data_IF_083005786310
#
_entry.id   IF_083005786310
#
_cell.length_a   1.000
_cell.length_b   1.000
_cell.length_c   1.000
_cell.angle_alpha   90.00
_cell.angle_beta   90.00
_cell.angle_gamma   90.00
#
_symmetry.space_group_name_H-M   'P 1'
#
loop_
_entity.id
_entity.type
_entity.pdbx_description
1 polymer ?
#
# COMPACT_ATOMS: atom_id res chain seq x y z
N UNK A 1 21.88 -14.82 -25.30
CA UNK A 1 21.67 -14.92 -23.98
C UNK A 1 20.81 -13.84 -24.01
N UNK A 2 20.23 -13.61 -22.76
CA UNK A 2 19.38 -12.88 -22.05
C UNK A 2 19.96 -11.34 -22.08
N UNK A 3 19.44 -10.25 -22.37
CA UNK A 3 19.42 -9.04 -21.93
C UNK A 3 20.30 -8.63 -20.57
N UNK A 4 19.64 -9.30 -19.69
CA UNK A 4 20.37 -9.51 -18.20
C UNK A 4 21.36 -9.97 -17.96
N UNK A 5 21.92 -10.96 -18.84
CA UNK A 5 23.15 -11.76 -19.37
C UNK A 5 23.80 -10.60 -19.71
N UNK A 6 23.76 -9.81 -20.72
CA UNK A 6 24.50 -8.84 -21.44
C UNK A 6 25.03 -7.87 -20.23
N UNK A 7 23.93 -7.60 -19.72
CA UNK A 7 24.05 -5.94 -18.89
C UNK A 7 24.58 -6.38 -17.59
N UNK A 8 24.77 -7.27 -17.24
CA UNK A 8 25.73 -7.65 -16.13
C UNK A 8 27.49 -7.93 -16.02
N UNK A 9 27.17 -8.60 -17.57
CA UNK A 9 28.59 -9.54 -17.98
C UNK A 9 29.71 -7.59 -18.50
N UNK A 10 28.31 -6.42 -19.14
CA UNK A 10 29.04 -5.12 -19.45
C UNK A 10 29.42 -4.79 -17.81
N UNK A 11 28.70 -4.45 -17.34
CA UNK A 11 29.30 -3.99 -15.95
C UNK A 11 30.21 -4.71 -15.25
N UNK A 12 30.12 -5.82 -15.02
CA UNK A 12 31.49 -6.84 -14.44
C UNK A 12 33.09 -6.83 -14.86
N UNK A 13 32.96 -5.97 -16.40
CA UNK A 13 33.69 -5.64 -17.46
C UNK A 13 34.34 -4.78 -16.90
N UNK A 14 32.89 -3.60 -16.84
CA UNK A 14 33.60 -2.05 -16.26
C UNK A 14 34.47 -2.14 -15.08
N UNK A 15 33.65 -2.59 -14.12
CA UNK A 15 34.42 -2.87 -12.60
C UNK A 15 35.48 -3.72 -12.78
N UNK A 16 36.04 -4.68 -13.64
CA UNK A 16 37.41 -5.24 -13.98
C UNK A 16 38.38 -4.65 -14.03
N UNK A 17 37.85 -3.68 -15.45
CA UNK A 17 38.88 -2.12 -16.10
C UNK A 17 38.99 -1.58 -15.06
N UNK A 18 38.30 -0.88 -14.58
CA UNK A 18 37.99 0.17 -13.33
C UNK A 18 39.75 -0.43 -12.31
N UNK A 19 39.11 -1.56 -11.78
CA UNK A 19 40.10 -1.93 -10.27
C UNK A 19 41.41 -2.36 -10.96
N UNK A 20 41.60 -2.89 -12.82
CA UNK A 20 42.71 -2.98 -13.18
C UNK A 20 43.74 -1.78 -13.28
N UNK A 21 42.84 -0.79 -13.82
CA UNK A 21 43.52 0.52 -13.92
C UNK A 21 43.87 1.54 -12.73
N UNK A 22 43.29 1.15 -11.82
CA UNK A 22 43.44 1.95 -10.42
C UNK A 22 44.84 0.98 -9.75
N UNK A 23 44.80 0.45 -9.90
CA UNK A 23 46.48 -0.94 -9.61
C UNK A 23 47.54 -0.50 -10.26
N UNK A 24 47.29 -0.69 -11.77
CA UNK A 24 48.06 -0.04 -12.33
C UNK A 24 48.76 0.95 -12.56
N UNK A 25 47.69 2.14 -12.15
CA UNK A 25 47.93 3.81 -11.67
C UNK A 25 49.06 3.75 -10.56
N UNK A 26 48.62 2.64 -9.39
CA UNK A 26 49.36 2.72 -8.39
C UNK A 26 50.49 2.24 -8.67
N UNK A 27 50.85 1.11 -8.80
CA UNK A 27 52.01 0.42 -9.43
C UNK A 27 52.87 1.20 -10.45
N UNK A 28 52.52 2.34 -11.01
CA UNK A 28 53.03 3.00 -11.96
C UNK A 28 53.10 3.99 -11.48
N UNK A 29 52.88 4.70 -10.49
CA UNK A 29 53.11 5.93 -9.46
C UNK A 29 53.92 5.24 -8.65
N UNK A 30 54.39 4.04 -7.77
CA UNK A 30 55.45 3.87 -6.83
C UNK A 30 56.15 3.37 -7.93
N UNK A 31 56.70 2.72 -8.97
CA UNK A 31 57.32 2.21 -9.94
C UNK A 31 58.17 3.01 -10.69
N UNK A 32 57.47 4.31 -11.66
CA UNK A 32 57.61 4.91 -12.34
C UNK A 32 57.32 6.93 -11.92
N UNK A 33 56.91 6.63 -10.73
CA UNK A 33 56.07 8.07 -10.59
C UNK A 33 57.15 8.93 -9.71
N UNK A 34 55.94 9.92 -9.25
CA UNK A 34 57.33 11.13 -8.04
C UNK A 34 58.08 10.47 -6.95
N UNK A 35 57.91 9.27 -6.64
CA UNK A 35 58.77 8.60 -5.70
C UNK A 35 60.02 8.87 -6.09
N UNK A 36 60.37 7.96 -6.69
CA UNK A 36 61.76 7.95 -7.91
C UNK A 36 62.43 8.90 -8.25
N UNK A 37 61.07 9.81 -8.84
CA UNK A 37 61.93 10.84 -9.53
C UNK A 37 62.73 11.92 -8.60
N UNK A 38 61.85 11.97 -7.32
CA UNK A 38 62.44 12.72 -6.46
C UNK A 38 63.12 12.34 -5.50
N UNK A 39 64.29 11.21 -5.64
CA UNK A 39 64.47 10.47 -5.09
C UNK A 39 64.46 9.93 -3.56
N UNK A 40 62.77 9.30 -3.70
CA UNK A 40 62.71 9.21 -1.84
C UNK A 40 62.72 7.38 -2.49
N UNK A 41 63.99 7.06 -1.95
CA UNK A 41 64.48 5.93 -1.66
C UNK A 41 63.83 5.00 -0.29
N UNK A 42 63.50 3.45 -0.56
CA UNK A 42 62.77 2.78 0.85
C UNK A 42 63.93 3.57 2.11
N UNK A 43 64.74 3.70 2.22
CA UNK A 43 65.48 4.01 3.45
C UNK A 43 65.03 5.80 4.08
N UNK A 44 64.79 6.27 2.80
CA UNK A 44 64.51 7.95 3.48
C UNK A 44 62.74 8.06 3.70
N UNK A 45 61.95 6.89 3.53
CA UNK A 45 60.57 7.26 3.71
C UNK A 45 59.77 7.85 5.37
N UNK A 46 61.27 7.80 6.29
CA UNK A 46 60.67 7.17 7.69
C UNK A 46 61.23 9.24 7.56
N UNK A 47 62.13 9.40 6.89
CA UNK A 47 62.32 11.28 6.92
C UNK A 47 61.05 11.77 6.32
N UNK A 48 60.07 11.04 5.26
CA UNK A 48 59.14 11.73 4.88
C UNK A 48 57.52 11.35 5.07
N UNK A 49 57.61 11.31 6.42
CA UNK A 49 56.73 10.62 7.40
C UNK A 49 55.36 11.84 6.66
N UNK A 50 55.19 12.62 6.56
CA UNK A 50 54.22 13.13 5.92
C UNK A 50 53.27 13.10 4.22
N UNK A 51 54.35 12.97 4.00
CA UNK A 51 54.08 12.48 1.98
C UNK A 51 53.25 10.63 1.99
N UNK A 52 54.44 9.83 3.25
CA UNK A 52 53.63 8.58 3.52
C UNK A 52 52.47 8.54 4.02
N UNK A 53 52.09 9.86 4.78
CA UNK A 53 50.65 10.04 5.39
C UNK A 53 49.26 10.14 4.50
N UNK A 54 49.81 11.15 3.44
CA UNK A 54 49.17 11.76 2.24
C UNK A 54 48.50 10.64 1.41
N UNK A 55 49.96 9.83 1.29
CA UNK A 55 50.14 8.48 0.22
C UNK A 55 48.81 7.68 0.78
N UNK A 56 49.08 6.98 2.04
CA UNK A 56 48.06 5.92 2.37
C UNK A 56 46.58 6.53 2.82
N UNK A 57 46.67 8.04 2.94
CA UNK A 57 45.28 8.53 3.40
C UNK A 57 44.45 7.99 1.56
N UNK A 58 45.02 8.75 0.77
CA UNK A 58 44.58 8.58 -0.93
C UNK A 58 44.44 6.95 -1.08
N UNK A 59 45.19 6.23 -0.71
CA UNK A 59 44.70 4.89 -0.84
C UNK A 59 43.44 4.57 0.12
N UNK A 60 43.51 4.84 0.75
CA UNK A 60 42.24 4.27 1.66
C UNK A 60 41.29 5.02 1.32
N UNK A 61 41.05 6.26 0.56
CA UNK A 61 40.25 6.97 0.29
C UNK A 61 39.93 6.27 -1.28
N UNK A 62 40.63 6.11 -2.01
CA UNK A 62 40.50 5.17 -3.14
C UNK A 62 39.96 3.63 -3.03
N UNK A 63 40.46 2.87 -2.27
CA UNK A 63 39.63 1.42 -1.95
C UNK A 63 38.69 2.16 -1.37
N UNK A 64 38.40 2.66 -0.71
CA UNK A 64 36.42 3.06 0.37
C UNK A 64 35.84 3.36 -1.18
N UNK A 65 36.29 4.28 -2.01
CA UNK A 65 35.58 4.43 -3.40
C UNK A 65 35.10 3.57 -4.08
N UNK A 66 36.44 2.88 -4.34
CA UNK A 66 36.05 1.40 -5.06
C UNK A 66 35.17 0.06 -4.71
N UNK A 67 34.98 0.30 -2.81
CA UNK A 67 33.96 -1.03 -2.84
C UNK A 67 33.01 0.18 -2.57
N UNK A 68 32.91 1.21 -2.39
CA UNK A 68 31.22 1.65 -2.34
C UNK A 68 30.81 2.14 -4.19
N UNK A 69 31.39 1.89 -5.19
CA UNK A 69 31.19 1.54 -6.32
C UNK A 69 30.81 0.36 -6.78
N UNK A 70 31.58 -0.82 -6.36
CA UNK A 70 31.32 -2.31 -6.46
C UNK A 70 30.02 -2.66 -5.63
N UNK A 71 29.94 -1.92 -4.47
CA UNK A 71 28.68 -2.13 -3.49
C UNK A 71 27.31 -1.34 -4.34
N UNK A 72 27.61 -0.40 -4.62
CA UNK A 72 26.07 0.15 -5.61
C UNK A 72 26.08 0.12 -6.93
N UNK A 73 27.48 -0.87 -7.76
CA UNK A 73 26.85 -1.32 -8.79
C UNK A 73 26.41 -2.60 -8.43
N UNK A 74 26.16 -3.58 -7.51
CA UNK A 74 26.19 -4.85 -7.15
C UNK A 74 24.41 -4.60 -7.09
N UNK A 75 24.17 -3.93 -6.26
CA UNK A 75 22.85 -3.44 -5.17
C UNK A 75 22.50 -2.50 -6.41
N UNK A 76 22.42 -1.88 -7.60
CA UNK A 76 22.00 -1.35 -8.86
C UNK A 76 21.26 0.03 -7.81
N UNK A 77 22.20 0.70 -6.77
CA UNK A 77 21.59 2.19 -6.43
C UNK A 77 22.21 3.20 -7.52
N UNK A 78 20.87 3.83 -7.34
CA UNK A 78 20.92 5.24 -8.74
C UNK A 78 22.25 5.97 -8.10
N UNK A 79 22.54 6.04 -7.07
CA UNK A 79 23.72 7.48 -6.99
C UNK A 79 25.51 6.79 -7.39
N UNK A 80 25.04 5.69 -7.46
CA UNK A 80 26.75 5.07 -7.72
C UNK A 80 27.03 5.18 -8.95
N UNK A 81 26.18 5.51 -10.18
CA UNK A 81 26.43 6.38 -11.34
C UNK A 81 27.08 7.07 -11.18
N UNK A 82 26.57 8.48 -10.61
CA UNK A 82 26.77 9.78 -10.11
C UNK A 82 28.03 9.95 -9.84
N UNK A 83 28.35 8.83 -8.40
CA UNK A 83 29.34 8.85 -7.69
C UNK A 83 30.97 8.58 -9.04
N UNK A 84 30.54 6.79 -9.55
CA UNK A 84 31.21 6.63 -10.44
C UNK A 84 32.23 7.71 -11.27
N UNK A 85 30.82 8.56 -12.03
CA UNK A 85 31.54 9.34 -13.03
C UNK A 85 32.22 10.54 -11.85
N UNK A 86 32.02 11.23 -11.29
CA UNK A 86 32.63 11.67 -10.31
C UNK A 86 33.87 11.64 -9.68
N UNK A 87 34.30 9.93 -9.29
CA UNK A 87 35.46 9.25 -9.02
C UNK A 87 36.60 9.01 -9.92
N UNK A 88 35.61 9.06 -11.39
CA UNK A 88 36.56 8.93 -12.37
C UNK A 88 37.03 10.13 -12.79
N UNK A 89 36.24 11.40 -12.89
CA UNK A 89 36.85 13.08 -13.10
C UNK A 89 37.95 12.95 -12.10
N UNK A 90 38.07 13.03 -11.02
CA UNK A 90 38.78 13.23 -9.89
C UNK A 90 40.01 12.38 -10.22
N UNK A 91 39.88 11.10 -10.74
CA UNK A 91 41.02 10.21 -10.99
C UNK A 91 41.52 10.60 -12.25
N UNK A 92 41.28 11.21 -13.24
CA UNK A 92 41.58 11.66 -14.25
C UNK A 92 42.76 13.13 -14.13
N UNK A 93 42.35 13.10 -13.30
CA UNK A 93 43.07 14.76 -12.67
C UNK A 93 45.11 14.39 -12.20
N UNK A 94 45.08 13.57 -12.12
CA UNK A 94 46.40 12.29 -12.08
C UNK A 94 47.05 12.40 -13.40
N UNK A 95 46.63 11.78 -14.26
CA UNK A 95 47.46 10.92 -15.61
C UNK A 95 47.89 12.51 -16.09
N UNK A 96 46.65 13.63 -16.30
CA UNK A 96 46.75 14.74 -16.47
C UNK A 96 47.80 15.55 -15.55
N UNK A 97 47.83 15.76 -14.22
CA UNK A 97 48.64 16.39 -13.71
C UNK A 97 50.62 15.82 -14.28
N UNK A 98 50.32 14.52 -14.42
CA UNK A 98 51.72 13.66 -14.18
C UNK A 98 52.24 14.05 -15.85
N UNK A 99 51.45 14.11 -17.05
CA UNK A 99 51.93 14.58 -18.34
C UNK A 99 52.43 16.31 -17.73
N UNK A 100 51.86 16.87 -17.62
CA UNK A 100 52.73 18.35 -17.44
C UNK A 100 53.91 18.08 -16.56
N UNK A 101 54.23 16.99 -15.50
CA UNK A 101 55.67 17.21 -15.09
C UNK A 101 56.31 16.60 -16.30
N UNK A 102 56.05 15.97 -17.41
CA UNK A 102 56.45 15.13 -18.38
C UNK A 102 57.46 13.99 -18.01
N UNK A 103 56.50 13.13 -17.31
CA UNK A 103 56.75 11.83 -16.30
C UNK A 103 55.92 11.16 -17.41
N UNK A 104 56.90 10.29 -18.28
CA UNK A 104 55.93 8.69 -19.04
C UNK A 104 54.43 9.50 -19.64
N UNK A 105 54.48 10.72 -20.55
CA UNK A 105 53.91 10.88 -21.31
C UNK A 105 53.01 9.90 -21.93
N UNK A 106 53.34 9.28 -22.83
CA UNK A 106 52.67 8.19 -23.12
C UNK A 106 51.76 7.19 -22.47
N UNK A 107 52.53 6.50 -21.56
CA UNK A 107 51.62 5.64 -20.45
C UNK A 107 50.39 6.28 -19.87
N UNK A 108 50.57 7.53 -19.40
CA UNK A 108 49.91 8.58 -18.64
C UNK A 108 48.54 9.01 -20.04
N UNK A 109 48.71 9.10 -21.24
CA UNK A 109 48.21 9.23 -22.50
C UNK A 109 46.51 7.86 -22.92
N UNK A 110 47.87 6.77 -22.31
CA UNK A 110 46.88 5.79 -22.56
C UNK A 110 46.13 5.95 -21.44
N UNK A 111 46.19 5.77 -20.11
CA UNK A 111 45.45 5.88 -19.18
C UNK A 111 44.38 7.18 -19.40
N UNK A 112 44.67 8.09 -19.77
CA UNK A 112 43.48 8.78 -19.90
C UNK A 112 42.67 8.34 -20.80
N UNK A 113 42.94 8.34 -21.92
CA UNK A 113 41.73 7.01 -22.78
C UNK A 113 41.10 6.11 -22.17
N UNK A 114 41.52 5.40 -21.43
CA UNK A 114 41.21 4.41 -20.88
C UNK A 114 39.70 5.07 -19.86
N UNK A 115 40.39 6.04 -18.82
CA UNK A 115 39.24 6.88 -18.05
C UNK A 115 38.40 7.21 -19.06
N UNK A 116 38.21 7.72 -20.04
CA UNK A 116 37.15 8.41 -21.11
C UNK A 116 36.52 7.56 -21.90
N UNK A 117 37.16 6.41 -22.00
CA UNK A 117 36.25 5.23 -22.32
C UNK A 117 35.09 4.50 -21.53
N UNK A 118 35.80 5.03 -19.62
CA UNK A 118 35.09 4.04 -19.22
C UNK A 118 33.78 5.44 -18.58
N UNK A 119 33.99 6.61 -18.51
CA UNK A 119 33.09 7.76 -18.85
C UNK A 119 32.30 7.27 -19.85
N UNK A 120 32.50 7.66 -20.74
CA UNK A 120 31.50 7.36 -22.20
C UNK A 120 30.54 6.15 -21.80
N UNK A 121 31.39 4.83 -21.97
CA UNK A 121 30.58 3.79 -20.59
C UNK A 121 29.17 3.78 -19.62
N UNK A 122 29.60 4.82 -19.06
CA UNK A 122 28.96 5.31 -17.58
C UNK A 122 27.75 6.49 -18.30
N UNK A 123 28.03 6.98 -18.96
CA UNK A 123 26.98 7.46 -19.89
C UNK A 123 26.28 7.31 -20.97
N UNK A 124 26.32 5.83 -21.73
CA UNK A 124 25.92 5.16 -22.38
C UNK A 124 24.26 4.66 -21.50
N UNK A 125 23.38 4.65 -22.72
CA UNK A 125 22.05 4.40 -22.76
C UNK A 125 22.03 2.64 -21.97
N UNK A 126 23.26 1.80 -21.96
CA UNK A 126 23.11 0.45 -21.46
C UNK A 126 23.20 0.87 -19.66
N UNK A 127 24.23 1.46 -19.87
CA UNK A 127 24.90 1.75 -18.31
C UNK A 127 23.36 2.53 -17.35
N UNK A 128 22.99 3.33 -18.16
CA UNK A 128 21.35 4.36 -17.59
C UNK A 128 20.50 3.28 -17.07
N UNK A 129 20.62 1.90 -18.40
CA UNK A 129 19.65 1.11 -17.86
C UNK A 129 19.65 -0.05 -16.92
N UNK A 130 20.74 -0.60 -16.93
CA UNK A 130 21.26 -1.54 -15.78
C UNK A 130 20.68 -0.68 -14.52
N UNK A 131 20.77 0.52 -14.39
CA UNK A 131 20.84 1.26 -12.83
C UNK A 131 19.34 1.10 -12.81
N UNK A 132 18.57 1.51 -14.25
CA UNK A 132 16.61 1.36 -13.89
C UNK A 132 16.46 -0.10 -13.43
N UNK A 133 16.17 0.56 -11.79
CA UNK A 133 15.61 -1.43 -10.72
C UNK A 133 14.53 -1.78 -11.91
N UNK A 134 14.42 -2.11 -12.88
CA UNK A 134 12.86 -3.04 -13.14
C UNK A 134 13.07 -4.11 -13.13
N UNK A 135 11.72 -4.08 -12.33
CA UNK A 135 11.37 -5.75 -12.26
C UNK A 135 10.54 -6.41 -13.23
N UNK A 136 11.19 -7.76 -13.49
CA UNK A 136 10.66 -8.26 -14.36
C UNK A 136 10.18 -10.38 -13.98
N UNK A 137 9.08 -10.44 -14.01
CA UNK A 137 8.07 -11.53 -13.94
C UNK A 137 7.79 -12.92 -15.05
N UNK A 138 9.13 -13.31 -15.16
CA UNK A 138 8.91 -14.43 -16.08
C UNK A 138 9.12 -13.66 -17.74
N UNK A 139 8.07 -13.39 -18.18
CA UNK A 139 7.97 -12.99 -19.28
C UNK A 139 7.61 -11.58 -19.63
N UNK A 140 6.91 -10.96 -18.16
CA UNK A 140 6.56 -9.51 -17.65
C UNK A 140 7.03 -8.83 -17.26
N UNK A 141 7.32 -7.55 -17.52
CA UNK A 141 8.08 -6.62 -16.94
C UNK A 141 6.79 -5.45 -16.30
N UNK A 142 7.47 -5.09 -14.73
CA UNK A 142 6.20 -4.61 -14.52
C UNK A 142 6.66 -2.55 -14.67
N UNK A 143 5.80 -2.17 -15.11
CA UNK A 143 5.38 -0.78 -15.43
C UNK A 143 4.40 0.31 -14.84
N UNK A 144 4.61 1.31 -14.13
CA UNK A 144 4.17 2.36 -13.50
C UNK A 144 3.20 3.42 -14.38
N UNK A 145 2.31 3.66 -13.73
CA UNK A 145 1.53 4.95 -14.73
C UNK A 145 0.83 6.06 -13.77
N UNK A 146 0.93 7.36 -14.01
CA UNK A 146 -0.08 8.16 -13.56
C UNK A 146 -1.52 8.03 -14.13
N UNK A 147 -2.72 7.90 -13.18
CA UNK A 147 -3.76 8.24 -13.83
C UNK A 147 -4.60 9.48 -13.05
N UNK A 148 -5.64 10.02 -13.68
CA UNK A 148 -6.02 11.46 -12.84
C UNK A 148 -7.82 10.93 -13.06
N UNK A 149 -7.80 10.35 -12.05
CA UNK A 149 -9.58 10.23 -11.52
C UNK A 149 -10.31 11.09 -12.40
N UNK A 150 -11.92 10.70 -12.71
CA UNK A 150 -12.70 11.82 -12.35
C UNK A 150 -13.01 12.77 -11.27
N UNK A 151 -12.58 12.59 -10.41
CA UNK A 151 -12.21 12.71 -9.04
C UNK A 151 -11.25 14.33 -9.19
N UNK A 152 -10.83 14.04 -10.31
CA UNK A 152 -9.00 14.84 -10.45
C UNK A 152 -8.13 14.79 -9.07
N UNK A 153 -7.98 13.22 -8.54
CA UNK A 153 -7.14 12.93 -7.96
C UNK A 153 -6.38 11.36 -8.50
N UNK A 154 -4.62 11.89 -8.62
CA UNK A 154 -3.96 11.46 -9.32
C UNK A 154 -3.51 10.10 -8.25
N UNK A 155 -3.61 9.12 -9.17
CA UNK A 155 -3.00 7.58 -8.83
C UNK A 155 -1.89 7.23 -9.87
N UNK A 156 -1.42 6.47 -8.73
CA UNK A 156 -0.07 5.75 -9.34
C UNK A 156 -0.86 4.28 -9.55
N UNK A 157 -0.76 3.92 -10.74
CA UNK A 157 -0.94 2.28 -11.27
C UNK A 157 0.13 1.33 -11.00
N UNK A 158 0.10 0.30 -11.22
CA UNK A 158 1.17 -0.83 -11.53
C UNK A 158 0.48 -1.60 -11.97
N UNK A 159 1.31 -2.35 -13.30
CA UNK A 159 0.24 -3.35 -13.73
C UNK A 159 1.63 -3.99 -15.05
N UNK A 160 1.54 -5.26 -15.05
CA UNK A 160 2.49 -6.07 -15.55
C UNK A 160 2.24 -6.25 -17.35
N UNK A 161 3.36 -6.14 -18.19
CA UNK A 161 2.94 -5.85 -19.87
C UNK A 161 4.01 -7.16 -19.76
N UNK A 162 3.52 -8.17 -21.12
CA UNK A 162 4.96 -8.98 -21.81
C UNK A 162 5.86 -8.13 -22.70
N UNK A 163 5.07 -6.96 -23.47
CA UNK A 163 5.75 -6.13 -24.01
C UNK A 163 5.87 -4.62 -23.87
N UNK A 164 6.04 -3.79 -24.62
CA UNK A 164 6.43 -2.52 -24.27
C UNK A 164 4.95 -1.56 -24.42
N UNK A 165 4.25 -1.12 -23.41
CA UNK A 165 3.19 -0.84 -23.55
C UNK A 165 2.77 0.69 -24.27
N UNK A 166 1.91 1.20 -24.91
CA UNK A 166 1.64 2.62 -25.06
C UNK A 166 1.87 3.50 -24.20
N UNK A 167 1.49 2.97 -22.68
CA UNK A 167 1.66 4.39 -21.52
C UNK A 167 2.40 3.62 -20.78
N UNK A 168 3.61 4.35 -19.43
CA UNK A 168 3.63 3.84 -18.41
C UNK A 168 5.45 3.81 -18.64
N UNK A 169 5.94 3.55 -17.39
CA UNK A 169 7.48 3.70 -16.98
C UNK A 169 7.75 2.51 -16.54
N UNK A 170 8.86 1.75 -16.53
CA UNK A 170 9.25 0.17 -16.48
C UNK A 170 9.76 1.23 -14.77
N UNK A 171 9.27 -0.28 -14.05
CA UNK A 171 9.59 0.37 -12.48
C UNK A 171 10.07 -0.65 -11.86
N UNK A 172 10.73 -0.48 -10.01
CA UNK A 172 10.93 -1.60 -9.60
C UNK A 172 9.78 -1.81 -9.08
N UNK A 173 9.50 -3.26 -8.24
CA UNK A 173 9.05 -3.76 -7.35
C UNK A 173 8.16 -2.77 -6.35
N UNK A 174 7.26 -2.25 -6.21
CA UNK A 174 7.16 -1.37 -4.79
C UNK A 174 7.33 -2.37 -3.47
N UNK A 175 7.33 -1.23 -2.70
CA UNK A 175 7.68 -2.23 -1.00
C UNK A 175 6.44 -2.83 -0.59
N UNK A 176 6.37 -3.91 0.09
CA UNK A 176 4.69 -4.26 0.69
C UNK A 176 4.05 -4.84 -0.52
N UNK A 177 4.67 -5.48 -1.83
CA UNK A 177 3.82 -5.66 -2.71
C UNK A 177 4.53 -7.46 -3.00
N UNK A 178 3.22 -8.18 -3.25
CA UNK A 178 3.82 -9.87 -4.06
C UNK A 178 3.48 -9.70 -5.13
N UNK A 179 3.70 -10.66 -5.99
CA UNK A 179 3.20 -11.18 -6.93
C UNK A 179 2.18 -12.23 -7.46
N UNK A 180 1.02 -12.20 -7.59
CA UNK A 180 0.06 -13.46 -7.40
C UNK A 180 -0.68 -13.42 -9.40
N UNK A 181 -1.01 -14.60 -9.82
CA UNK A 181 -1.34 -14.74 -10.73
C UNK A 181 -3.45 -14.58 -10.96
N UNK A 182 -3.66 -14.07 -12.03
CA UNK A 182 -4.92 -14.24 -12.09
C UNK A 182 -5.39 -15.52 -12.45
N UNK A 183 -6.38 -16.67 -11.94
CA UNK A 183 -6.30 -17.57 -12.45
C UNK A 183 -7.47 -17.86 -13.82
N UNK A 184 -8.28 -16.35 -14.34
CA UNK A 184 -8.99 -16.18 -15.26
C UNK A 184 -8.13 -15.86 -16.56
N UNK A 185 -7.16 -15.03 -16.38
CA UNK A 185 -6.32 -14.36 -17.37
C UNK A 185 -5.09 -15.11 -17.59
N UNK A 186 -4.59 -15.49 -16.33
CA UNK A 186 -2.89 -16.07 -16.04
C UNK A 186 -1.82 -15.01 -16.12
N UNK A 187 -2.66 -13.49 -15.80
CA UNK A 187 -1.84 -12.27 -15.72
C UNK A 187 -1.27 -12.30 -14.64
N UNK A 188 0.15 -11.95 -14.58
CA UNK A 188 0.65 -11.46 -12.87
C UNK A 188 -0.25 -10.38 -12.80
N UNK A 189 -0.44 -10.14 -11.43
CA UNK A 189 -0.79 -8.83 -10.71
C UNK A 189 0.21 -8.40 -9.42
N UNK A 190 -0.14 -7.12 -8.94
CA UNK A 190 0.80 -6.99 -7.64
C UNK A 190 -0.46 -6.98 -6.32
N UNK A 191 -0.05 -7.50 -5.58
CA UNK A 191 -1.04 -7.53 -4.27
C UNK A 191 -0.35 -7.19 -2.98
N UNK A 192 -0.94 -6.52 -2.40
CA UNK A 192 -0.30 -6.19 -1.31
C UNK A 192 -0.32 -7.12 -0.10
N UNK A 193 1.37 -7.48 0.43
CA UNK A 193 1.64 -7.89 1.06
C UNK A 193 1.71 -7.47 2.49
N UNK A 194 1.23 -8.55 3.78
CA UNK A 194 1.19 -7.61 4.95
C UNK A 194 1.36 -8.83 5.51
N UNK A 195 2.71 -8.82 6.39
CA UNK A 195 3.45 -9.64 6.85
C UNK A 195 2.99 -10.12 8.59
N UNK A 196 2.52 -8.46 8.82
CA UNK A 196 2.06 -8.72 10.36
C UNK A 196 0.37 -8.77 10.65
N UNK A 197 0.02 -9.31 9.06
CA UNK A 197 -1.29 -9.58 9.13
C UNK A 197 -1.36 -10.65 10.20
N UNK A 198 -2.40 -10.69 11.78
CA UNK A 198 -2.75 -11.64 12.15
C UNK A 198 -4.09 -12.24 11.73
N UNK A 199 -3.65 -13.75 11.78
CA UNK A 199 -4.39 -15.30 11.43
C UNK A 199 -4.86 -15.77 12.25
N UNK A 200 -6.08 -16.56 12.49
CA UNK A 200 -7.00 -16.81 13.47
C UNK A 200 -7.46 -18.29 12.42
N UNK A 201 -7.28 -19.20 12.19
CA UNK A 201 -7.33 -20.58 11.85
C UNK A 201 -7.78 -20.01 10.34
N UNK A 202 -8.07 -20.11 9.69
CA UNK A 202 -8.72 -19.33 8.52
C UNK A 202 -9.23 -17.77 8.15
N UNK A 203 -9.39 -16.98 9.55
CA UNK A 203 -9.95 -15.95 9.60
C UNK A 203 -8.53 -15.37 9.48
N UNK A 204 -8.46 -13.84 8.58
CA UNK A 204 -7.51 -12.91 8.76
C UNK A 204 -8.18 -11.43 9.88
N UNK A 205 -7.23 -10.61 10.27
CA UNK A 205 -7.83 -9.63 10.98
C UNK A 205 -7.94 -8.57 10.02
N UNK A 206 -8.63 -7.91 9.90
CA UNK A 206 -8.55 -6.48 8.97
C UNK A 206 -8.75 -5.34 9.96
N UNK A 207 -8.75 -4.67 9.53
CA UNK A 207 -8.94 -2.67 10.56
C UNK A 207 -9.52 -2.11 9.60
N UNK A 208 -10.51 -1.11 10.28
CA UNK A 208 -11.17 -0.03 9.06
C UNK A 208 -11.84 1.15 9.69
N UNK A 209 -11.39 2.17 9.33
CA UNK A 209 -11.93 3.42 10.06
C UNK A 209 -12.98 4.01 9.64
N UNK A 210 -13.85 3.93 10.54
CA UNK A 210 -16.00 4.48 9.63
C UNK A 210 -15.91 5.61 10.44
N UNK A 211 -16.64 6.90 9.53
CA UNK A 211 -16.88 8.18 10.52
C UNK A 211 -18.34 7.94 10.76
N UNK A 212 -18.91 7.94 12.41
CA UNK A 212 -19.66 7.60 12.95
C UNK A 212 -20.83 9.10 12.70
N UNK A 213 -22.09 9.09 12.75
CA UNK A 213 -23.34 10.20 12.55
C UNK A 213 -22.61 11.49 13.42
N UNK A 214 -21.88 11.23 14.40
CA UNK A 214 -21.41 12.65 15.25
C UNK A 214 -20.48 13.03 14.75
N UNK A 215 -19.77 13.10 13.64
CA UNK A 215 -18.55 13.54 13.25
C UNK A 215 -17.02 12.58 13.61
N UNK A 216 -17.49 11.89 15.01
CA UNK A 216 -16.00 11.50 14.93
C UNK A 216 -16.06 9.92 14.32
N UNK A 217 -14.50 9.72 13.95
CA UNK A 217 -13.94 8.36 13.33
C UNK A 217 -13.40 7.47 14.18
N UNK A 218 -13.74 6.44 14.08
CA UNK A 218 -13.78 4.87 14.86
C UNK A 218 -12.86 4.12 14.11
N UNK A 219 -12.03 3.52 14.26
CA UNK A 219 -11.54 2.11 13.96
C UNK A 219 -11.85 0.89 14.51
N UNK A 220 -12.62 -0.13 13.50
CA UNK A 220 -13.13 -1.37 13.78
C UNK A 220 -12.09 -2.02 13.60
N UNK A 221 -12.55 -3.49 14.33
CA UNK A 221 -11.05 -4.26 14.07
C UNK A 221 -12.12 -5.61 13.96
N UNK A 222 -11.96 -6.13 12.85
CA UNK A 222 -13.21 -7.18 12.45
C UNK A 222 -12.18 -8.58 11.88
N UNK A 223 -12.75 -10.10 12.00
CA UNK A 223 -12.19 -11.21 11.46
C UNK A 223 -12.90 -11.53 9.94
N UNK A 224 -12.09 -11.39 9.14
CA UNK A 224 -12.95 -12.23 7.53
C UNK A 224 -12.13 -13.67 7.30
N UNK A 225 -13.07 -14.24 6.46
CA UNK A 225 -11.96 -15.52 6.18
C UNK A 225 -12.03 -15.55 4.55
N UNK A 226 -12.97 -14.32 3.99
CA UNK A 226 -12.32 -13.99 2.50
C UNK A 226 -12.20 -12.60 2.74
N UNK A 227 -10.87 -12.01 1.49
CA UNK A 227 -11.00 -10.49 1.76
C UNK A 227 -12.53 -9.41 1.34
N UNK A 228 -12.56 -9.04 2.23
CA UNK A 228 -13.40 -7.91 2.49
C UNK A 228 -13.35 -6.93 1.33
N UNK A 229 -14.71 -6.12 1.04
CA UNK A 229 -15.03 -4.77 0.41
C UNK A 229 -13.93 -3.73 0.88
N UNK A 230 -13.93 -3.81 2.21
CA UNK A 230 -13.10 -2.66 3.22
C UNK A 230 -12.53 -3.14 4.00
N UNK A 231 -11.40 -2.70 4.50
CA UNK A 231 -10.53 -2.44 5.62
C UNK A 231 -8.84 -3.10 5.13
N UNK A 232 -7.93 -2.82 5.42
CA UNK A 232 -6.76 -3.45 5.57
C UNK A 232 -6.27 -4.50 6.66
N UNK A 233 -5.52 -5.78 6.04
CA UNK A 233 -4.83 -6.56 6.95
C UNK A 233 -4.15 -6.08 8.49
N UNK A 234 -4.58 -6.32 9.55
CA UNK A 234 -4.24 -5.30 10.73
C UNK A 234 -3.28 -6.98 11.87
N UNK A 235 -1.68 -5.96 12.63
CA UNK A 235 -1.37 -7.10 13.67
C UNK A 235 -2.74 -7.28 14.51
N UNK A 236 -2.57 -7.87 15.42
CA UNK A 236 -3.40 -8.00 16.50
C UNK A 236 -3.10 -6.91 17.63
N UNK A 237 -3.94 -5.98 17.85
CA UNK A 237 -3.97 -5.15 18.80
C UNK A 237 -3.59 -5.29 20.07
N UNK A 238 -2.64 -3.93 20.70
CA UNK A 238 -2.18 -4.81 21.86
C UNK A 238 -3.44 -4.30 23.28
N UNK A 239 -2.97 -5.07 24.09
CA UNK A 239 -4.65 -5.14 24.88
C UNK A 239 -5.90 -5.83 24.60
N UNK A 240 -5.82 -6.60 23.18
CA UNK A 240 -6.75 -7.94 23.27
C UNK A 240 -5.95 -8.81 22.88
N UNK A 241 -7.28 -10.12 23.30
CA UNK A 241 -7.15 -11.46 22.87
C UNK A 241 -8.16 -12.17 22.14
N UNK A 242 -7.73 -13.37 21.23
CA UNK A 242 -9.17 -13.34 20.70
C UNK A 242 -10.27 -14.58 20.92
N UNK A 243 -11.08 -14.27 21.29
CA UNK A 243 -12.36 -15.10 21.64
C UNK A 243 -13.25 -15.80 20.42
N UNK A 244 -13.52 -16.88 20.28
CA UNK A 244 -14.67 -17.83 19.62
C UNK A 244 -15.95 -17.36 19.96
N UNK A 245 -16.86 -16.95 19.15
CA UNK A 245 -18.66 -16.63 19.67
C UNK A 245 -18.95 -18.24 19.52
N UNK A 246 -19.27 -19.04 20.54
CA UNK A 246 -20.20 -20.30 20.76
C UNK A 246 -20.97 -20.40 19.62
N UNK A 247 -21.55 -19.50 19.56
CA UNK A 247 -23.14 -19.91 18.44
C UNK A 247 -22.25 -19.68 16.97
N UNK A 248 -21.88 -19.01 16.60
CA UNK A 248 -21.17 -18.45 15.44
C UNK A 248 -19.88 -19.26 14.69
N UNK A 249 -19.32 -19.33 15.63
CA UNK A 249 -17.73 -20.02 15.40
C UNK A 249 -17.14 -19.12 14.90
N UNK A 250 -17.13 -17.51 15.25
CA UNK A 250 -16.31 -16.59 14.78
C UNK A 250 -15.58 -16.04 15.66
N UNK A 251 -13.82 -15.53 15.07
CA UNK A 251 -13.70 -15.10 16.12
C UNK A 251 -13.85 -13.33 16.41
N UNK A 252 -13.90 -13.13 17.28
CA UNK A 252 -13.97 -11.63 17.52
C UNK A 252 -12.70 -11.15 18.83
N UNK A 253 -12.35 -9.66 18.74
CA UNK A 253 -11.42 -9.33 19.75
C UNK A 253 -12.09 -8.82 21.25
N UNK A 254 -11.56 -9.48 22.39
CA UNK A 254 -11.86 -9.61 23.79
C UNK A 254 -10.72 -8.86 24.43
N UNK A 255 -11.35 -7.49 24.90
CA UNK A 255 -9.95 -7.10 26.15
C UNK A 255 -9.71 -7.32 26.68
N UNK A 256 -8.13 -7.22 27.03
CA UNK A 256 -7.68 -8.11 28.01
C UNK A 256 -7.63 -7.41 29.29
N UNK A 257 -8.30 -8.17 30.40
CA UNK A 257 -8.54 -7.40 32.00
C UNK A 257 -10.35 -7.21 31.95
N UNK A 258 -10.73 -7.08 31.12
CA UNK A 258 -12.40 -6.78 31.52
C UNK A 258 -13.36 -8.86 32.11
N UNK A 259 -12.65 -8.54 32.78
CA UNK A 259 -13.45 -9.58 33.71
C UNK A 259 -14.80 -8.96 33.97
N UNK A 260 -15.58 -8.93 32.62
CA UNK A 260 -17.57 -9.39 33.11
C UNK A 260 -17.55 -10.62 33.11
N UNK A 261 -18.24 -10.97 34.22
CA UNK A 261 -18.65 -12.03 34.83
C UNK A 261 -20.24 -12.59 33.71
N UNK A 262 -20.37 -12.79 33.08
CA UNK A 262 -21.90 -13.23 32.41
C UNK A 262 -22.77 -13.01 33.46
N UNK A 263 -23.31 -12.23 34.00
CA UNK A 263 -24.13 -12.47 35.26
C UNK A 263 -25.06 -13.34 34.84
N UNK A 264 -25.06 -13.99 35.63
CA UNK A 264 -26.10 -15.27 35.47
C UNK A 264 -27.53 -14.43 35.57
N UNK A 265 -28.55 -14.51 34.88
CA UNK A 265 -29.86 -14.24 35.44
C UNK A 265 -30.30 -15.06 36.16
N UNK A 266 -30.54 -15.14 37.61
CA UNK A 266 -30.71 -15.97 38.69
C UNK A 266 -32.15 -15.87 38.63
N UNK A 267 -33.39 -16.39 38.01
CA UNK A 267 -34.63 -16.27 38.26
C UNK A 267 -34.52 -17.28 39.63
N UNK A 268 -35.02 -16.41 40.33
CA UNK A 268 -35.56 -17.08 41.91
C UNK A 268 -36.67 -16.69 42.66
N UNK A 269 -38.22 -16.75 42.17
CA UNK A 269 -39.42 -16.84 42.87
C UNK A 269 -38.85 -16.95 44.33
N UNK A 270 -39.40 -16.41 45.19
CA UNK A 270 -40.17 -16.51 46.37
C UNK A 270 -40.95 -15.51 47.05
N UNK A 271 -42.31 -16.01 47.34
CA UNK A 271 -43.50 -14.92 47.61
C UNK A 271 -43.56 -15.00 49.26
N UNK A 272 -43.93 -13.81 49.88
CA UNK A 272 -44.44 -13.62 51.06
C UNK A 272 -44.36 -12.25 51.37
N UNK A 273 -45.50 -12.00 51.25
CA UNK A 273 -46.18 -10.65 52.35
C UNK A 273 -45.54 -9.37 52.54
N UNK A 274 -46.32 -8.36 51.63
CA UNK A 274 -46.75 -7.16 52.57
C UNK A 274 -46.36 -6.36 54.19
N UNK A 275 -46.01 -5.09 53.48
CA UNK A 275 -45.91 -4.27 54.22
C UNK A 275 -45.60 -2.66 53.72
N UNK A 276 -46.70 -2.07 54.27
CA UNK A 276 -47.23 -0.53 52.84
C UNK A 276 -45.67 0.81 53.47
N UNK A 277 -45.66 1.32 52.43
CA UNK A 277 -45.24 3.07 52.21
C UNK A 277 -44.57 3.13 51.49
N UNK A 278 -45.75 3.82 50.30
CA UNK A 278 -45.69 4.98 49.95
C UNK A 278 -44.13 5.86 49.68
N UNK A 279 -44.40 6.62 48.95
CA UNK A 279 -43.74 7.42 48.10
C UNK A 279 -43.05 7.42 46.77
N UNK A 280 -43.08 8.06 45.97
CA UNK A 280 -42.52 8.65 44.50
C UNK A 280 -42.77 7.42 43.33
N UNK A 281 -43.32 7.72 42.63
CA UNK A 281 -43.16 7.78 41.11
C UNK A 281 -42.21 8.52 40.53
N UNK A 282 -41.53 7.59 39.53
CA UNK A 282 -40.67 8.24 38.38
C UNK A 282 -41.04 7.23 37.39
N UNK A 283 -41.98 7.43 36.53
CA UNK A 283 -41.88 6.98 35.22
C UNK A 283 -40.90 5.70 34.46
N UNK A 284 -42.16 4.16 34.60
CA UNK A 284 -41.46 3.57 33.57
C UNK A 284 -41.27 4.54 32.01
N UNK A 285 -40.80 4.00 31.01
CA UNK A 285 -40.80 4.71 29.59
C UNK A 285 -41.54 3.52 29.00
N UNK A 286 -42.74 3.88 29.16
CA UNK A 286 -44.07 3.30 27.95
C UNK A 286 -43.16 3.06 26.54
N UNK A 287 -43.69 1.10 27.01
CA UNK A 287 -43.01 0.44 25.67
C UNK A 287 -44.53 1.29 24.52
N UNK A 288 -43.59 2.21 23.48
CA UNK A 288 -44.34 2.60 22.71
C UNK A 288 -44.44 1.81 21.70
N UNK A 289 -46.43 1.65 21.59
CA UNK A 289 -47.04 0.72 20.77
C UNK A 289 -46.68 1.34 18.94
N UNK A 290 -45.99 0.16 18.33
CA UNK A 290 -45.95 0.97 17.26
C UNK A 290 -46.62 1.50 16.51
N UNK A 291 -46.38 2.56 15.77
CA UNK A 291 -47.43 3.96 15.37
C UNK A 291 -48.02 2.57 14.06
N UNK A 292 -49.24 2.86 14.25
CA UNK A 292 -50.21 2.07 13.21
C UNK A 292 -49.77 2.99 11.46
N UNK A 293 -48.63 2.95 11.23
CA UNK A 293 -49.07 3.23 9.83
C UNK A 293 -48.71 2.20 8.37
N UNK A 294 -49.83 2.82 7.54
CA UNK A 294 -49.59 1.75 6.11
C UNK A 294 -48.57 2.44 5.26
N UNK A 295 -47.88 1.87 4.60
CA UNK A 295 -46.67 2.30 3.47
C UNK A 295 -47.88 2.30 1.63
N UNK A 296 -47.36 2.61 1.04
CA UNK A 296 -47.39 2.44 0.10
C UNK A 296 -46.38 2.75 -0.70
N UNK A 297 -45.48 1.67 -1.14
CA UNK A 297 -44.30 1.51 -2.17
C UNK A 297 -44.13 1.14 -3.50
N UNK A 298 -43.29 1.58 -3.99
CA UNK A 298 -43.29 0.81 -5.65
C UNK A 298 -42.37 -0.18 -5.35
N UNK A 299 -42.70 -1.46 -5.95
CA UNK A 299 -41.67 -2.58 -6.23
C UNK A 299 -41.73 -2.88 -7.61
N UNK A 300 -40.87 -2.71 -8.10
CA UNK A 300 -40.24 -2.23 -9.25
C UNK A 300 -39.49 -3.36 -10.04
N UNK A 301 -39.52 -4.33 -10.37
CA UNK A 301 -39.17 -5.66 -10.54
C UNK A 301 -37.95 -5.42 -11.67
N UNK A 302 -36.61 -6.39 -10.94
CA UNK A 302 -35.60 -5.61 -12.35
C UNK A 302 -35.51 -5.69 -13.67
N UNK A 303 -35.31 -4.59 -14.32
CA UNK A 303 -35.58 -4.24 -15.59
C UNK A 303 -37.02 -3.48 -16.33
N UNK A 304 -37.96 -3.12 -15.36
CA UNK A 304 -39.20 -2.37 -15.70
C UNK A 304 -39.39 -0.98 -15.11
N UNK A 305 -39.48 -0.27 -16.09
CA UNK A 305 -39.41 1.36 -14.70
C UNK A 305 -40.81 1.85 -14.46
N UNK A 306 -41.76 1.17 -14.51
CA UNK A 306 -43.32 1.20 -13.83
C UNK A 306 -43.71 -0.09 -13.70
N UNK A 307 -44.87 0.13 -12.66
CA UNK A 307 -45.68 -0.82 -12.88
C UNK A 307 -46.45 -1.17 -11.34
N UNK A 308 -45.82 -1.64 -10.16
CA UNK A 308 -46.77 -2.32 -9.18
C UNK A 308 -46.25 -1.49 -7.83
N UNK A 309 -47.66 -1.16 -7.37
CA UNK A 309 -47.74 -0.45 -6.21
C UNK A 309 -48.08 -1.74 -4.88
N UNK A 310 -47.47 -1.84 -4.29
CA UNK A 310 -47.84 -2.47 -2.80
C UNK A 310 -48.15 -1.48 -1.47
N UNK A 311 -49.31 -2.04 -1.05
CA UNK A 311 -50.15 -1.94 0.05
C UNK A 311 -49.15 -2.58 1.63
N UNK A 312 -48.69 -2.11 2.10
CA UNK A 312 -47.59 -2.90 3.40
C UNK A 312 -48.22 -2.31 5.07
N UNK A 313 -47.82 -3.11 5.41
CA UNK A 313 -47.83 -2.51 7.19
C UNK A 313 -47.07 -3.17 7.99
N UNK A 314 -45.87 -3.37 8.81
CA UNK A 314 -45.30 -4.13 9.59
C UNK A 314 -44.82 -5.57 8.79
N UNK A 315 -44.41 -5.74 7.93
CA UNK A 315 -43.80 -6.52 7.25
C UNK A 315 -44.76 -7.40 6.65
N UNK A 316 -46.51 -7.22 6.66
CA UNK A 316 -47.35 -7.97 5.72
C UNK A 316 -47.77 -7.29 5.01
N UNK A 317 -47.86 -7.84 3.41
CA UNK A 317 -48.45 -7.08 2.59
C UNK A 317 -49.96 -7.15 2.27
N UNK A 318 -50.94 -5.89 2.00
CA UNK A 318 -52.04 -6.00 2.08
C UNK A 318 -52.94 -6.55 0.63
N UNK A 319 -52.13 -5.71 -0.36
CA UNK A 319 -52.34 -6.04 -1.74
C UNK A 319 -52.18 -5.14 -2.48
N UNK A 320 -52.08 -5.68 -3.60
CA UNK A 320 -50.74 -5.10 -5.28
C UNK A 320 -51.67 -4.36 -6.16
N UNK A 321 -51.07 -3.55 -6.85
CA UNK A 321 -52.15 -2.41 -7.47
C UNK A 321 -50.72 -1.54 -8.66
N UNK A 322 -51.94 -2.04 -10.20
CA UNK A 322 -50.92 -1.21 -10.79
C UNK A 322 -50.56 0.23 -10.72
N UNK A 323 -51.78 0.70 -10.12
CA UNK A 323 -51.30 2.46 -10.42
C UNK A 323 -51.27 3.12 -9.24
N UNK A 324 -50.78 3.94 -8.34
CA UNK A 324 -50.42 4.42 -7.38
C UNK A 324 -51.33 5.13 -7.03
N UNK A 325 -52.76 5.58 -7.51
CA UNK A 325 -53.80 6.22 -7.39
C UNK A 325 -55.03 5.17 -6.81
N UNK A 326 -54.50 3.33 -7.25
CA UNK A 326 -55.56 3.07 -6.65
C UNK A 326 -54.88 2.18 -5.22
N UNK A 327 -53.62 1.67 -5.68
CA UNK A 327 -53.04 1.60 -4.30
C UNK A 327 -52.95 2.78 -3.02
N UNK A 328 -53.00 3.95 -3.11
CA UNK A 328 -53.41 5.05 -2.14
C UNK A 328 -55.04 4.75 -1.67
N UNK A 329 -55.75 4.62 -2.56
CA UNK A 329 -57.24 4.52 -2.50
C UNK A 329 -57.50 3.60 -1.47
N UNK A 330 -56.80 2.52 -1.68
CA UNK A 330 -56.55 0.85 -1.09
C UNK A 330 -56.01 1.03 0.38
N UNK A 331 -55.35 1.80 0.63
CA UNK A 331 -54.54 2.43 1.68
C UNK A 331 -54.99 2.90 2.88
N UNK A 332 -55.97 4.16 2.19
CA UNK A 332 -57.01 5.03 2.40
C UNK A 332 -57.91 4.00 3.50
N UNK A 333 -58.84 3.08 2.77
CA UNK A 333 -60.07 2.11 3.11
C UNK A 333 -58.89 1.52 4.79
N UNK A 334 -57.83 0.45 4.23
CA UNK A 334 -57.23 -0.26 5.43
C UNK A 334 -57.43 0.90 6.39
N UNK A 335 -56.62 2.34 6.27
CA UNK A 335 -56.30 3.50 7.30
C UNK A 335 -57.38 3.59 7.79
N UNK A 336 -58.55 3.88 7.54
CA UNK A 336 -60.12 3.68 8.14
C UNK A 336 -60.19 2.90 8.88
N UNK A 337 -60.23 1.76 8.83
CA UNK A 337 -60.43 0.81 9.19
C UNK A 337 -59.43 0.33 10.75
N UNK A 338 -58.51 0.74 10.58
CA UNK A 338 -57.14 0.44 11.33
C UNK A 338 -56.73 1.61 12.47
N UNK A 339 -57.38 3.04 12.33
CA UNK A 339 -57.02 4.26 12.64
C UNK A 339 -55.46 4.27 12.43
N UNK A 340 -54.72 4.35 11.12
CA UNK A 340 -53.59 4.14 10.47
C UNK A 340 -53.07 5.14 9.72
N UNK A 341 -51.66 6.26 9.91
CA UNK A 341 -51.52 7.05 9.16
C UNK A 341 -50.99 6.33 8.14
N UNK A 342 -51.26 7.16 6.83
CA UNK A 342 -50.99 6.93 5.27
C UNK A 342 -49.32 7.28 4.59
N UNK A 343 -48.62 6.41 4.76
CA UNK A 343 -47.15 7.15 4.36
C UNK A 343 -47.30 6.52 2.88
N UNK A 344 -46.23 7.22 1.57
CA UNK A 344 -46.55 7.38 0.34
C UNK A 344 -45.56 7.67 -0.19
N UNK A 345 -44.51 6.40 -0.79
CA UNK A 345 -43.42 6.58 -1.48
C UNK A 345 -43.29 7.54 -2.50
N UNK A 346 -42.50 8.57 -2.31
CA UNK A 346 -42.37 9.48 -3.47
C UNK A 346 -41.19 9.08 -4.35
N UNK A 347 -40.65 9.38 -5.74
CA UNK A 347 -39.73 8.96 -6.75
C UNK A 347 -38.65 8.69 -6.25
N UNK A 348 -38.27 9.69 -5.03
CA UNK A 348 -36.60 9.40 -4.63
C UNK A 348 -36.07 8.60 -3.79
N UNK A 349 -37.63 7.83 -3.51
CA UNK A 349 -37.27 6.95 -2.46
C UNK A 349 -38.02 7.53 -0.46
N UNK A 350 -38.06 8.69 -0.78
CA UNK A 350 -38.71 9.30 0.58
C UNK A 350 -40.05 9.14 0.81
N UNK A 351 -40.65 9.38 2.00
CA UNK A 351 -42.29 9.10 2.09
C UNK A 351 -42.51 10.37 2.17
N UNK A 352 -43.86 10.92 1.98
CA UNK A 352 -44.62 12.10 1.84
C UNK A 352 -45.72 11.70 3.08
N UNK A 353 -46.10 12.10 4.26
CA UNK A 353 -47.70 11.84 4.99
C UNK A 353 -48.76 12.47 3.74
N UNK A 354 -49.55 11.37 3.67
CA UNK A 354 -50.51 10.71 2.42
C UNK A 354 -51.92 11.10 3.05
N UNK A 355 -52.31 10.60 4.47
CA UNK A 355 -54.16 10.76 5.15
C UNK A 355 -53.48 10.30 6.72
N UNK A 356 -54.20 11.07 7.33
CA UNK A 356 -54.09 11.08 8.71
C UNK A 356 -55.57 10.77 9.06
N UNK A 357 -56.24 9.94 9.53
CA UNK A 357 -57.60 9.54 9.73
C UNK A 357 -57.65 10.78 10.96
N UNK A 358 -58.91 11.30 10.62
CA UNK A 358 -59.55 12.57 11.85
C UNK A 358 -60.31 11.06 12.83
N UNK A 359 -60.36 10.91 13.92
CA UNK A 359 -60.43 10.54 14.83
C UNK A 359 -62.57 10.51 15.27
N UNK A 360 -63.02 9.32 14.84
CA UNK A 360 -64.69 9.61 14.63
C UNK A 360 -64.99 10.18 15.86
N UNK A 361 -65.39 11.15 15.64
CA UNK A 361 -65.96 11.81 17.12
C UNK A 361 -67.38 10.99 17.63
N UNK A 362 -67.11 10.37 19.03
CA UNK A 362 -67.71 9.42 19.83
C UNK A 362 -69.47 10.49 19.90
#
# INVERSE_FOLDING_TARGET
>A
MSEIRKNVIGAAAFLLTLIGVEIYYFYSFLTHGLLIKYGYTPDSLLSFAPYLLVFLFLTVVVSLSLLAIVYGFVKRRLWTRRFALFFLVWAMLWPLWSIVVWNNVVEQFVLLIIYIMLILYLLSSYVKEYFKNIFRYGKYTLYKREVVLKSGKKLTIYFFSEHEPKSGTPCAMPEGYTVVFNPRSNMPYLEKYYPDAYKYGKYTLYKRTVTLKSGKTLTIYFFSEHKPKSGTPSPLPEGYVVGINPRSKMPYLKKKGTRREPEKVRNEKTVSSKKVRSGNSMEETSSRKPSNVIYVVNRPQPGHVRGDWAVRSHGKIYSHHRTKQTAIREARRIAREKEATVMVQNTDGTFSMGFKPRPKKR
#
